data_IF_271557493168
#
_entry.id   IF_271557493168
#
_cell.length_a   1.000
_cell.length_b   1.000
_cell.length_c   1.000
_cell.angle_alpha   90.00
_cell.angle_beta   90.00
_cell.angle_gamma   90.00
#
_symmetry.space_group_name_H-M   'P 1'
#
loop_
_entity.id
_entity.type
_entity.pdbx_description
1 polymer ?
#
# COMPACT_ATOMS: atom_id res chain seq x y z
N UNK A 1 28.33 -22.13 16.98
CA UNK A 1 27.96 -21.33 15.96
C UNK A 1 26.49 -21.49 15.90
N UNK A 2 25.66 -20.56 16.38
CA UNK A 2 24.30 -20.84 16.54
C UNK A 2 23.69 -20.98 15.05
N UNK A 3 23.28 -21.96 14.34
CA UNK A 3 21.77 -22.22 12.98
C UNK A 3 21.21 -21.09 13.74
N UNK A 4 21.11 -20.49 13.06
CA UNK A 4 19.69 -19.43 13.06
C UNK A 4 18.40 -20.63 12.29
N UNK A 5 17.35 -20.73 13.18
CA UNK A 5 16.31 -21.18 12.59
C UNK A 5 15.58 -20.16 11.53
N UNK A 6 15.38 -20.90 10.80
CA UNK A 6 15.37 -20.45 9.70
C UNK A 6 13.49 -19.98 10.16
N UNK A 7 12.63 -19.20 10.23
CA UNK A 7 11.32 -19.45 10.67
C UNK A 7 10.76 -20.45 8.96
N UNK A 8 10.10 -20.89 9.72
CA UNK A 8 8.95 -22.13 8.68
C UNK A 8 8.49 -20.40 7.50
N UNK A 9 8.88 -20.40 6.13
CA UNK A 9 8.47 -19.50 5.08
C UNK A 9 6.68 -20.36 4.72
N UNK A 10 5.73 -18.83 4.88
CA UNK A 10 4.58 -19.00 4.77
C UNK A 10 4.08 -19.63 3.28
N UNK A 11 3.27 -20.64 3.26
CA UNK A 11 2.54 -21.30 2.14
C UNK A 11 2.58 -20.36 0.89
N UNK A 12 2.66 -21.19 0.02
CA UNK A 12 2.61 -20.27 -1.40
C UNK A 12 1.36 -19.95 -1.64
N UNK A 13 -0.08 -21.10 -1.00
CA UNK A 13 -1.40 -21.24 -1.29
C UNK A 13 -2.19 -20.20 -0.13
N UNK A 14 -0.93 -19.87 1.19
CA UNK A 14 -1.63 -19.40 2.25
C UNK A 14 -1.81 -17.83 1.86
N UNK A 15 -0.28 -17.16 0.92
CA UNK A 15 -0.16 -15.73 0.18
C UNK A 15 -1.51 -15.47 -0.69
N UNK A 16 -1.35 -16.54 -1.78
CA UNK A 16 -2.70 -16.37 -2.44
C UNK A 16 -3.84 -16.29 -2.53
N UNK A 17 -3.99 -17.04 -1.28
CA UNK A 17 -5.70 -16.93 -0.58
C UNK A 17 -5.93 -15.75 0.69
N UNK A 18 -4.84 -15.05 1.16
CA UNK A 18 -4.79 -13.88 1.58
C UNK A 18 -5.14 -12.63 0.80
N UNK A 19 -3.98 -12.81 -0.72
CA UNK A 19 -4.02 -11.74 -1.49
C UNK A 19 -5.50 -11.50 -2.56
N UNK A 20 -5.72 -12.81 -2.90
CA UNK A 20 -7.25 -13.05 -3.16
C UNK A 20 -8.00 -12.10 -2.68
N UNK A 21 -7.96 -11.75 -1.41
CA UNK A 21 -9.06 -10.98 -0.32
C UNK A 21 -9.20 -9.81 -1.41
N UNK A 22 -7.88 -9.29 -2.02
CA UNK A 22 -7.69 -8.44 -2.35
C UNK A 22 -8.12 -7.70 -3.67
N UNK A 23 -7.37 -8.40 -4.45
CA UNK A 23 -7.51 -8.81 -6.12
C UNK A 23 -7.66 -10.11 -6.37
N UNK A 24 -8.94 -10.55 -6.37
CA UNK A 24 -9.65 -11.66 -7.32
C UNK A 24 -8.71 -12.95 -7.93
N UNK A 25 -8.17 -11.85 -8.88
CA UNK A 25 -7.50 -12.73 -9.85
C UNK A 25 -6.00 -12.46 -10.33
N UNK A 26 -5.69 -12.05 -8.45
CA UNK A 26 -4.16 -11.60 -8.07
C UNK A 26 -3.83 -11.67 -9.75
N UNK A 27 -3.93 -9.80 -10.44
CA UNK A 27 -4.09 -9.10 -11.73
C UNK A 27 -1.89 -8.69 -11.34
N UNK A 28 -1.60 -8.91 -12.33
CA UNK A 28 -0.14 -8.77 -12.98
C UNK A 28 0.65 -7.35 -12.09
N UNK A 29 0.10 -6.37 -11.97
CA UNK A 29 0.09 -5.04 -11.82
C UNK A 29 -0.21 -4.84 -10.59
N UNK A 30 -1.21 -5.67 -9.84
CA UNK A 30 -1.29 -5.12 -8.88
C UNK A 30 -0.12 -5.91 -7.59
N UNK A 31 0.24 -7.35 -7.96
CA UNK A 31 1.14 -7.59 -7.71
C UNK A 31 2.89 -7.38 -7.97
N UNK A 32 2.80 -6.78 -8.94
CA UNK A 32 3.68 -5.55 -9.05
C UNK A 32 4.25 -4.35 -8.30
N UNK A 33 2.92 -4.13 -8.18
CA UNK A 33 2.68 -2.66 -7.02
C UNK A 33 3.55 -3.33 -6.19
N UNK A 34 2.92 -3.88 -5.17
CA UNK A 34 3.22 -4.24 -4.01
C UNK A 34 4.55 -4.52 -4.06
N UNK A 35 5.14 -5.70 -4.72
CA UNK A 35 6.48 -5.92 -4.66
C UNK A 35 7.38 -4.48 -4.86
N UNK A 36 7.19 -3.77 -5.51
CA UNK A 36 7.80 -2.22 -6.27
C UNK A 36 7.55 -1.64 -4.38
N UNK A 37 6.29 -1.22 -3.63
CA UNK A 37 6.29 -1.01 -2.26
C UNK A 37 7.18 -1.87 -1.72
N UNK A 38 6.92 -2.79 -1.46
CA UNK A 38 7.92 -4.00 -0.18
C UNK A 38 9.11 -3.79 -0.58
N UNK A 39 10.05 -3.95 -1.79
CA UNK A 39 11.04 -4.08 -2.16
C UNK A 39 11.75 -2.40 -1.13
N UNK A 40 10.64 -1.20 -1.88
CA UNK A 40 11.52 0.24 -1.41
C UNK A 40 11.18 0.25 -0.11
N UNK A 41 9.89 -0.36 0.83
CA UNK A 41 9.74 -0.49 2.33
C UNK A 41 11.07 -0.73 3.02
N UNK A 42 11.31 -1.91 2.63
CA UNK A 42 12.71 -2.88 3.12
C UNK A 42 14.23 -2.70 2.78
N UNK A 43 14.22 -1.57 1.55
CA UNK A 43 15.21 -1.33 1.04
C UNK A 43 16.14 -2.81 0.62
N UNK A 44 15.21 -3.29 -0.02
CA UNK A 44 15.60 -5.28 -0.94
C UNK A 44 15.73 -4.18 -2.32
N UNK A 45 17.21 -4.60 -2.77
CA UNK A 45 17.38 -4.52 -4.07
C UNK A 45 17.14 -5.38 -5.07
N UNK A 46 15.43 -4.91 -5.65
CA UNK A 46 15.01 -5.97 -6.75
C UNK A 46 16.30 -6.21 -8.32
N UNK A 47 16.00 -7.58 -8.08
CA UNK A 47 17.01 -7.93 -9.37
C UNK A 47 15.72 -8.30 -11.00
N UNK A 48 15.68 -7.55 -12.15
CA UNK A 48 14.70 -7.76 -12.75
C UNK A 48 14.32 -9.09 -13.23
N UNK A 49 14.92 -9.76 -12.91
CA UNK A 49 14.96 -11.22 -13.57
C UNK A 49 13.50 -11.82 -12.23
N UNK A 50 13.82 -11.83 -10.96
CA UNK A 50 13.43 -12.06 -9.65
C UNK A 50 11.69 -11.87 -9.78
N UNK A 51 10.91 -10.90 -10.33
CA UNK A 51 9.69 -10.22 -9.91
C UNK A 51 9.41 -10.26 -11.62
N UNK A 52 9.85 -9.94 -12.71
CA UNK A 52 9.07 -10.11 -14.02
C UNK A 52 7.68 -10.90 -14.32
N UNK A 53 8.05 -12.32 -13.59
CA UNK A 53 6.58 -13.20 -13.84
C UNK A 53 5.88 -13.11 -12.72
N UNK A 54 4.87 -13.75 -12.61
CA UNK A 54 3.57 -14.13 -11.61
C UNK A 54 4.42 -14.51 -11.03
N UNK A 55 4.77 -16.26 -10.98
CA UNK A 55 5.72 -16.66 -9.94
C UNK A 55 6.69 -16.10 -9.02
N UNK A 56 7.48 -15.25 -10.18
CA UNK A 56 8.34 -14.61 -9.66
C UNK A 56 8.26 -13.63 -8.19
N UNK A 57 6.79 -12.75 -8.59
CA UNK A 57 6.05 -11.59 -7.69
C UNK A 57 5.66 -12.35 -6.96
N UNK A 58 5.39 -13.44 -6.59
CA UNK A 58 4.81 -14.30 -5.01
C UNK A 58 6.00 -14.95 -4.25
N UNK A 59 7.36 -15.27 -5.37
CA UNK A 59 8.52 -15.73 -4.72
C UNK A 59 9.25 -14.38 -4.01
N UNK A 60 8.99 -13.64 -4.30
CA UNK A 60 10.01 -11.93 -3.91
C UNK A 60 8.44 -11.86 -2.66
N UNK A 61 7.12 -11.41 -2.46
CA UNK A 61 6.52 -11.67 -1.22
C UNK A 61 6.29 -12.64 -0.29
N UNK A 62 6.21 -14.10 -1.09
CA UNK A 62 6.99 -14.97 0.02
C UNK A 62 8.39 -14.83 0.95
N UNK A 63 9.42 -14.49 0.06
CA UNK A 63 10.63 -14.37 0.80
C UNK A 63 10.70 -13.13 2.30
N UNK A 64 9.24 -12.04 1.58
CA UNK A 64 9.40 -11.01 2.36
C UNK A 64 8.38 -10.85 3.55
N UNK A 65 8.06 -12.30 3.91
CA UNK A 65 6.17 -12.42 3.89
C UNK A 65 6.01 -11.84 5.44
N UNK A 66 6.39 -12.27 6.15
CA UNK A 66 6.75 -11.84 7.55
C UNK A 66 6.81 -10.25 7.98
N UNK A 67 7.25 -10.19 7.08
CA UNK A 67 7.83 -7.81 7.41
C UNK A 67 6.82 -7.29 6.51
N UNK A 68 6.11 -8.22 5.43
CA UNK A 68 4.92 -7.88 4.48
C UNK A 68 3.78 -7.71 4.95
N UNK A 69 3.50 -8.93 5.44
CA UNK A 69 2.07 -9.18 5.87
C UNK A 69 1.51 -8.52 6.66
N UNK A 70 2.38 -8.10 7.90
CA UNK A 70 1.68 -6.80 8.89
C UNK A 70 1.07 -5.97 8.42
N UNK A 71 1.47 -4.96 7.30
CA UNK A 71 1.59 -3.83 6.52
C UNK A 71 0.33 -4.08 6.11
N UNK A 72 -0.02 -4.99 5.52
CA UNK A 72 -2.00 -5.38 5.12
C UNK A 72 -2.65 -5.17 6.18
N UNK A 73 -2.55 -5.27 7.28
CA UNK A 73 -2.99 -4.80 8.31
C UNK A 73 -3.42 -3.83 9.07
N UNK A 74 -2.52 -3.20 9.08
CA UNK A 74 -2.15 -1.91 10.00
C UNK A 74 -2.94 -0.66 9.09
N UNK A 75 -2.80 0.63 9.49
CA UNK A 75 -3.25 1.91 8.46
C UNK A 75 -2.21 2.33 7.74
N UNK A 76 -1.76 1.83 6.55
CA UNK A 76 -0.79 1.95 6.18
C UNK A 76 -1.01 2.05 4.68
N UNK A 77 -0.18 3.08 3.65
CA UNK A 77 -0.08 2.49 2.14
C UNK A 77 -0.69 1.81 2.07
N UNK A 78 -0.36 0.43 1.98
CA UNK A 78 0.00 -0.95 1.54
C UNK A 78 -1.60 -1.75 2.05
N UNK A 79 -2.14 -1.04 3.17
CA UNK A 79 -3.92 -2.06 3.50
C UNK A 79 -4.64 -0.86 3.23
N UNK A 80 -4.50 0.59 2.71
CA UNK A 80 -5.26 1.86 1.68
C UNK A 80 -5.32 1.23 0.10
N UNK A 81 -4.09 0.84 -0.09
CA UNK A 81 -3.90 0.22 -1.87
C UNK A 81 -4.87 -0.82 -1.83
N UNK A 82 -4.27 -1.56 -1.05
CA UNK A 82 -4.85 -3.44 -1.20
C UNK A 82 -6.49 -3.13 -0.90
N UNK A 83 -7.17 -2.85 0.04
CA UNK A 83 -8.64 -2.33 0.47
C UNK A 83 -9.49 -1.75 -0.77
N UNK A 84 -8.86 -0.77 -1.24
CA UNK A 84 -9.56 -0.39 -3.06
C UNK A 84 -8.59 -0.68 -4.08
N UNK A 85 -8.05 -1.38 -4.11
CA UNK A 85 -7.74 -2.21 -5.45
C UNK A 85 -8.91 -2.30 -6.39
N UNK A 86 -9.75 -3.19 -5.90
CA UNK A 86 -10.48 -3.91 -7.23
C UNK A 86 -11.75 -2.56 -7.21
N UNK A 87 -11.84 -2.05 -6.62
CA UNK A 87 -13.03 -0.60 -6.65
C UNK A 87 -12.79 0.18 -7.60
N UNK A 88 -11.14 0.16 -7.90
CA UNK A 88 -10.76 1.28 -8.53
C UNK A 88 -9.09 0.36 -9.52
N UNK A 89 -9.58 -0.16 -9.79
CA UNK A 89 -8.41 -1.21 -10.56
C UNK A 89 -7.58 -0.10 -11.62
N UNK A 90 -8.52 0.48 -12.89
CA UNK A 90 -7.10 0.78 -13.51
C UNK A 90 -6.61 2.08 -13.35
N UNK A 91 -6.88 2.55 -12.19
CA UNK A 91 -6.60 3.85 -11.53
C UNK A 91 -5.38 3.37 -10.43
N UNK A 92 -5.59 2.58 -9.80
CA UNK A 92 -4.82 1.61 -9.10
C UNK A 92 -3.28 0.66 -9.70
N UNK A 93 -3.64 0.36 -11.10
CA UNK A 93 -2.66 -0.19 -11.65
C UNK A 93 -1.86 1.00 -12.73
N UNK A 94 -2.12 2.21 -12.41
CA UNK A 94 -1.13 2.65 -12.69
C UNK A 94 0.05 3.25 -11.59
N UNK A 95 1.31 2.64 -12.17
CA UNK A 95 2.37 2.42 -11.06
C UNK A 95 2.63 3.29 -10.72
N UNK A 96 3.00 4.69 -11.92
CA UNK A 96 3.80 5.48 -11.48
C UNK A 96 2.71 6.59 -10.30
N UNK A 97 1.29 6.92 -10.36
CA UNK A 97 0.55 7.29 -9.90
C UNK A 97 0.28 6.90 -8.20
N UNK A 98 0.12 5.67 -8.42
CA UNK A 98 0.46 4.67 -6.85
C UNK A 98 1.84 4.90 -6.11
N UNK A 99 3.24 4.80 -7.06
CA UNK A 99 4.29 4.98 -6.37
C UNK A 99 4.50 6.62 -6.13
N UNK A 100 4.26 7.20 -5.92
CA UNK A 100 4.09 8.81 -5.74
C UNK A 100 2.94 8.81 -4.63
N UNK A 101 1.80 8.27 -4.63
CA UNK A 101 1.00 8.16 -3.49
C UNK A 101 2.02 7.49 -2.36
N UNK A 102 2.62 6.62 -2.79
CA UNK A 102 3.84 5.27 -1.43
C UNK A 102 4.50 7.02 -1.31
N UNK A 103 5.20 7.56 -2.10
CA UNK A 103 6.39 8.98 -1.70
C UNK A 103 5.71 9.88 -0.65
N UNK A 104 4.64 10.19 -0.93
CA UNK A 104 3.95 10.93 -0.37
C UNK A 104 3.28 10.60 0.27
N UNK A 105 3.06 9.43 1.37
CA UNK A 105 1.79 9.01 2.25
C UNK A 105 1.37 9.97 3.26
N UNK A 106 2.60 10.26 4.30
CA UNK A 106 2.62 10.71 5.68
C UNK A 106 1.51 11.98 4.94
N UNK A 107 1.64 12.92 3.67
CA UNK A 107 1.04 14.10 3.63
C UNK A 107 -0.34 13.67 2.74
N UNK A 108 -0.81 12.87 2.55
CA UNK A 108 -2.00 12.17 2.05
C UNK A 108 -3.01 11.21 2.57
N UNK A 109 -2.07 10.80 3.68
CA UNK A 109 -2.70 9.21 3.98
C UNK A 109 -4.28 10.10 5.47
N UNK A 110 -4.12 11.44 5.64
CA UNK A 110 -5.65 11.96 6.52
C UNK A 110 -6.34 12.28 5.07
N UNK A 111 -5.86 12.50 4.53
CA UNK A 111 -7.42 12.96 3.27
C UNK A 111 -7.79 11.66 2.18
N UNK A 112 -7.05 10.81 2.14
CA UNK A 112 -6.82 9.77 1.19
C UNK A 112 -7.39 8.02 1.72
N UNK A 113 -7.48 7.89 3.24
CA UNK A 113 -8.06 7.47 4.03
C UNK A 113 -9.82 7.99 4.85
N UNK A 114 -9.80 9.28 4.23
CA UNK A 114 -11.39 9.82 4.51
C UNK A 114 -12.48 9.19 3.73
N UNK A 115 -13.46 8.16 4.35
CA UNK A 115 -14.41 7.68 3.74
C UNK A 115 -15.60 8.85 2.76
N UNK A 116 -15.16 9.57 2.64
CA UNK A 116 -15.67 10.98 1.54
C UNK A 116 -15.05 10.62 -0.06
N UNK A 117 -13.24 11.08 0.73
CA UNK A 117 -12.42 10.44 -0.53
C UNK A 117 -12.67 9.51 -0.95
N UNK A 118 -12.33 8.39 -0.20
CA UNK A 118 -12.81 7.04 -0.89
C UNK A 118 -13.80 6.59 -1.52
N UNK A 119 -15.06 7.14 -1.41
CA UNK A 119 -16.34 6.91 -2.07
C UNK A 119 -16.26 7.76 -3.46
N UNK A 120 -15.35 8.94 -3.37
CA UNK A 120 -15.09 10.14 -4.52
C UNK A 120 -14.44 9.31 -5.67
N UNK A 121 -13.22 8.75 -4.61
CA UNK A 121 -12.41 8.12 -5.53
C UNK A 121 -13.16 6.95 -6.46
N UNK A 122 -13.61 6.10 -5.68
CA UNK A 122 -14.09 5.04 -6.08
C UNK A 122 -15.54 4.99 -7.06
N UNK A 123 -15.96 6.14 -6.97
CA UNK A 123 -17.37 6.50 -8.04
C UNK A 123 -16.68 7.34 -9.36
N UNK A 124 -15.21 7.85 -9.29
CA UNK A 124 -14.40 8.56 -10.39
C UNK A 124 -13.47 8.51 -10.66
N UNK A 125 -13.24 6.85 -10.87
CA UNK A 125 -11.52 6.33 -10.63
C UNK A 125 -11.55 6.33 -12.33
N UNK A 126 -12.60 6.37 -13.18
CA UNK A 126 -12.24 5.93 -14.57
C UNK A 126 -11.99 7.62 -14.78
N UNK A 127 -12.71 8.66 -14.46
CA UNK A 127 -12.24 10.12 -13.84
C UNK A 127 -11.04 10.46 -13.79
N UNK A 128 -10.61 10.15 -12.64
CA UNK A 128 -9.08 10.43 -11.73
C UNK A 128 -8.18 9.96 -13.02
N UNK A 129 -8.15 8.38 -13.29
CA UNK A 129 -7.61 8.58 -14.55
C UNK A 129 -7.19 9.03 -15.74
N UNK A 130 -8.50 9.57 -16.74
CA UNK A 130 -8.58 10.53 -17.45
C UNK A 130 -7.83 11.88 -17.38
N UNK A 131 -8.05 12.25 -16.20
CA UNK A 131 -6.82 13.40 -15.72
C UNK A 131 -6.02 13.35 -15.24
N UNK A 132 -5.21 12.19 -14.82
CA UNK A 132 -3.69 11.96 -15.07
C UNK A 132 -3.51 11.80 -16.01
N UNK A 133 -4.12 11.20 -17.27
CA UNK A 133 -3.37 10.87 -18.42
C UNK A 133 -3.62 11.78 -19.48
N UNK A 134 -4.27 13.27 -18.98
CA UNK A 134 -4.85 14.00 -20.07
C UNK A 134 -3.60 15.48 -19.96
N UNK A 135 -3.53 15.96 -20.77
CA UNK A 135 -2.67 17.43 -20.40
C UNK A 135 -3.27 18.85 -19.79
N UNK A 136 -4.53 18.44 -19.77
CA UNK A 136 -5.09 19.38 -18.75
C UNK A 136 -6.08 19.02 -18.78
N UNK A 137 -6.79 19.40 -17.37
CA UNK A 137 -8.15 19.60 -16.80
C UNK A 137 -9.74 19.06 -17.69
N UNK A 138 -10.13 17.92 -18.39
CA UNK A 138 -11.32 17.82 -19.00
C UNK A 138 -12.57 18.38 -18.42
N UNK A 139 -13.13 18.97 -19.22
CA UNK A 139 -14.42 19.85 -19.28
C UNK A 139 -15.44 18.76 -18.82
N UNK A 140 -16.29 18.77 -17.82
CA UNK A 140 -17.47 17.97 -17.75
C UNK A 140 -17.38 17.19 -16.51
N UNK A 141 -16.67 17.25 -15.58
CA UNK A 141 -16.00 16.63 -14.33
C UNK A 141 -16.83 17.75 -13.46
N UNK A 142 -17.84 17.78 -12.96
CA UNK A 142 -18.63 18.34 -12.00
C UNK A 142 -18.45 17.70 -10.53
N UNK A 143 -17.65 16.75 -10.43
CA UNK A 143 -17.31 16.21 -9.15
C UNK A 143 -16.56 16.81 -8.70
N UNK A 144 -15.40 17.57 -9.77
CA UNK A 144 -14.33 18.43 -9.02
C UNK A 144 -14.66 19.42 -8.56
N UNK A 145 -15.55 19.80 -8.43
CA UNK A 145 -16.11 21.02 -7.51
C UNK A 145 -16.85 20.63 -6.15
N UNK A 146 -16.48 19.38 -5.77
CA UNK A 146 -16.94 19.07 -4.44
C UNK A 146 -15.19 19.45 -3.69
N UNK A 147 -15.09 19.72 -2.34
CA UNK A 147 -14.11 19.02 -1.35
C UNK A 147 -13.44 17.82 -1.58
N UNK A 148 -13.50 16.80 -2.13
CA UNK A 148 -12.29 15.76 -2.22
C UNK A 148 -12.28 16.02 -3.74
N UNK A 149 -13.24 16.17 -4.77
CA UNK A 149 -13.05 16.37 -6.00
C UNK A 149 -11.55 17.33 -6.09
N UNK A 150 -11.58 18.81 -5.30
CA UNK A 150 -10.87 19.47 -5.45
C UNK A 150 -9.61 19.15 -5.22
N UNK A 151 -9.78 18.41 -4.04
CA UNK A 151 -8.45 17.90 -3.17
C UNK A 151 -7.06 16.99 -4.38
N UNK A 152 -8.53 16.27 -4.98
CA UNK A 152 -7.95 14.73 -5.82
C UNK A 152 -7.53 15.63 -7.06
N UNK A 153 -7.81 16.89 -7.42
CA UNK A 153 -7.53 17.44 -8.70
C UNK A 153 -5.79 18.04 -8.12
N UNK A 154 -5.67 18.51 -6.80
CA UNK A 154 -4.46 19.34 -6.11
C UNK A 154 -3.16 18.02 -6.25
N UNK A 155 -3.76 16.87 -6.04
CA UNK A 155 -2.77 15.53 -5.79
C UNK A 155 -2.63 15.30 -7.20
N UNK A 156 -3.56 15.16 -8.14
CA UNK A 156 -3.22 15.03 -9.40
C UNK A 156 -2.41 16.22 -10.22
N UNK A 157 -2.22 17.38 -10.02
CA UNK A 157 -1.49 18.53 -10.66
C UNK A 157 0.12 17.92 -9.46
N UNK A 158 0.13 17.80 -8.75
CA UNK A 158 1.60 17.48 -7.68
C UNK A 158 2.52 16.11 -8.48
N UNK A 159 1.40 15.31 -8.95
CA UNK A 159 1.73 13.83 -9.39
C UNK A 159 1.98 14.54 -11.05
N UNK A 160 1.98 15.35 -11.44
CA UNK A 160 2.57 16.02 -12.94
C UNK A 160 3.37 16.60 -12.87
N UNK A 161 3.89 17.26 -11.57
CA UNK A 161 4.45 18.37 -11.78
C UNK A 161 5.86 17.84 -10.99
N UNK A 162 5.69 16.60 -10.41
CA UNK A 162 6.65 15.60 -9.83
C UNK A 162 6.86 16.62 -8.99
N UNK A 163 6.25 17.43 -8.24
CA UNK A 163 6.11 17.78 -6.38
C UNK A 163 5.99 17.37 -5.66
N UNK A 164 6.55 17.07 -4.46
CA UNK A 164 5.77 16.08 -3.29
C UNK A 164 6.03 17.86 -2.90
N UNK A 165 4.14 18.27 -2.92
CA UNK A 165 3.86 19.31 -2.49
C UNK A 165 4.20 19.93 -0.89
N UNK A 166 4.46 20.79 -0.56
CA UNK A 166 4.25 21.14 0.82
C UNK A 166 2.62 21.22 0.81
N UNK A 167 1.82 20.33 1.68
CA UNK A 167 0.78 20.82 2.40
C UNK A 167 0.24 21.83 3.35
N UNK A 168 -0.01 23.27 2.97
CA UNK A 168 0.33 24.32 4.05
C UNK A 168 -0.74 23.67 5.17
N UNK A 169 -0.86 23.14 6.54
CA UNK A 169 -1.29 23.70 7.30
C UNK A 169 -1.19 24.80 7.66
N UNK A 170 -2.01 25.71 7.11
CA UNK A 170 -2.69 26.95 7.72
C UNK A 170 -3.27 27.01 8.81
N UNK A 171 -2.44 26.85 10.27
CA UNK A 171 -3.34 27.37 11.24
C UNK A 171 -2.28 27.13 12.40
N UNK A 172 -1.10 28.05 12.30
CA UNK A 172 -0.34 28.61 13.49
C UNK A 172 0.41 29.82 13.22
N UNK A 173 -0.10 30.93 12.95
CA UNK A 173 0.07 32.71 13.32
C UNK A 173 1.08 32.44 14.64
N UNK A 174 2.22 32.52 14.95
CA UNK A 174 2.84 32.88 15.93
C UNK A 174 4.06 33.92 15.01
N UNK A 175 4.08 35.36 14.58
CA UNK A 175 5.28 36.03 14.44
C UNK A 175 6.58 35.59 15.17
N UNK A 176 7.76 36.53 14.40
CA UNK A 176 8.78 36.76 15.07
C UNK A 176 10.21 35.58 15.09
N UNK A 177 10.65 35.80 14.22
CA UNK A 177 12.18 35.77 14.14
C UNK A 177 12.99 37.73 14.59
N UNK A 178 13.92 37.99 15.37
CA UNK A 178 15.18 36.81 15.19
C UNK A 178 15.71 37.25 16.69
N UNK A 179 16.89 37.02 17.13
CA UNK A 179 18.49 37.46 17.15
C UNK A 179 19.15 36.19 17.82
N UNK A 180 20.45 36.30 17.35
CA UNK A 180 21.58 35.76 17.76
C UNK A 180 22.10 36.07 19.10
N UNK A 181 22.54 34.93 19.83
CA UNK A 181 23.77 35.40 20.69
C UNK A 181 24.40 34.17 21.22
N UNK A 182 25.95 34.15 20.97
CA UNK A 182 26.58 33.10 21.20
C UNK A 182 26.78 32.97 22.86
N UNK A 183 27.94 31.75 23.03
CA UNK A 183 27.28 31.17 24.88
C UNK A 183 28.53 31.46 25.31
N UNK A 184 28.26 31.44 26.80
CA UNK A 184 29.12 30.67 27.98
C UNK A 184 28.29 30.40 29.38
N UNK A 185 29.33 29.74 30.39
CA UNK A 185 29.82 28.11 30.32
C UNK A 185 29.38 27.35 31.57
N UNK A 186 30.01 26.45 31.24
CA UNK A 186 30.12 25.09 32.36
C UNK A 186 29.84 25.23 34.19
N UNK A 187 28.72 24.25 34.46
CA UNK A 187 29.14 24.37 35.75
C UNK A 187 29.15 22.09 35.80
N UNK A 188 30.04 21.38 36.32
CA UNK A 188 30.09 19.99 36.86
C UNK A 188 29.84 20.00 38.17
N UNK A 189 29.84 18.64 38.13
CA UNK A 189 29.67 18.09 39.61
C UNK A 189 28.34 17.92 40.38
N UNK A 190 27.84 16.92 40.95
CA UNK A 190 28.34 15.61 41.17
C UNK A 190 26.95 14.56 41.81
N UNK A 191 26.95 13.70 42.39
CA UNK A 191 26.64 12.29 41.82
C UNK A 191 25.70 11.60 42.30
N UNK A 192 25.22 10.20 41.89
CA UNK A 192 23.67 9.39 42.37
C UNK A 192 23.44 8.85 43.49
N UNK A 193 22.61 8.42 44.06
CA UNK A 193 22.62 7.20 44.31
C UNK A 193 21.88 6.00 43.85
N UNK A 194 22.54 5.23 43.29
CA UNK A 194 21.93 3.77 42.95
C UNK A 194 20.61 3.28 43.79
N UNK A 195 19.85 2.35 43.07
CA UNK A 195 19.04 1.69 43.43
C UNK A 195 19.25 0.54 42.44
N UNK A 196 19.45 -0.88 43.09
CA UNK A 196 19.66 -1.77 42.07
C UNK A 196 18.66 -2.66 43.00
N UNK A 197 17.86 -3.01 42.55
CA UNK A 197 16.74 -4.82 42.72
C UNK A 197 16.62 -5.16 41.76
N UNK A 198 16.92 -6.23 40.92
CA UNK A 198 16.14 -7.48 40.08
C UNK A 198 15.37 -7.84 40.53
N UNK A 199 14.79 -8.71 40.19
CA UNK A 199 13.60 -8.86 39.36
C UNK A 199 12.12 -10.25 39.69
N UNK A 200 11.25 -9.79 39.60
CA UNK A 200 10.07 -11.17 39.57
C UNK A 200 9.22 -11.34 38.19
N UNK A 201 9.35 -12.60 37.42
CA UNK A 201 8.67 -13.12 36.72
C UNK A 201 7.04 -13.25 37.71
N UNK A 202 6.25 -13.03 36.61
CA UNK A 202 4.92 -13.86 37.02
C UNK A 202 4.17 -14.20 36.18
N UNK A 203 3.89 -15.41 35.54
CA UNK A 203 2.83 -15.74 34.16
C UNK A 203 1.35 -15.39 34.44
N UNK A 204 0.35 -15.56 33.63
CA UNK A 204 -0.95 -16.35 33.39
C UNK A 204 -1.96 -15.31 33.37
N UNK A 205 -2.60 -15.39 32.53
CA UNK A 205 -3.74 -15.85 32.37
C UNK A 205 -4.60 -14.70 31.13
N UNK A 206 -4.74 -14.78 29.77
CA UNK A 206 -5.87 -14.65 29.11
C UNK A 206 -6.88 -15.32 28.93
N UNK A 207 -7.95 -15.35 29.07
CA UNK A 207 -8.96 -16.10 28.69
C UNK A 207 -9.44 -15.78 27.43
N UNK A 208 -9.88 -16.98 26.76
CA UNK A 208 -9.72 -17.23 25.41
C UNK A 208 -11.34 -17.64 24.77
N UNK A 209 -12.41 -17.41 25.49
CA UNK A 209 -13.85 -17.79 25.66
C UNK A 209 -14.77 -17.06 24.91
N UNK A 210 -13.80 -15.48 24.12
CA UNK A 210 -15.10 -14.81 23.83
C UNK A 210 -14.52 -14.08 22.47
N UNK A 211 -14.34 -15.30 21.35
CA UNK A 211 -13.83 -15.13 19.86
C UNK A 211 -14.83 -16.12 19.12
N UNK A 212 -15.95 -16.46 19.55
CA UNK A 212 -17.44 -17.51 18.61
C UNK A 212 -18.54 -16.45 17.61
N UNK A 213 -18.45 -15.38 18.14
CA UNK A 213 -19.85 -14.45 18.04
C UNK A 213 -19.05 -13.41 17.10
N UNK A 214 -18.79 -13.74 15.52
CA UNK A 214 -19.28 -12.63 14.53
C UNK A 214 -18.62 -13.20 12.91
N UNK A 215 -19.25 -14.78 13.00
CA UNK A 215 -19.67 -14.70 11.57
C UNK A 215 -20.99 -15.07 11.34
N UNK A 216 -21.72 -14.37 10.02
CA UNK A 216 -22.90 -14.49 9.48
C UNK A 216 -22.91 -15.68 8.32
N UNK A 217 -23.56 -16.03 8.79
CA UNK A 217 -23.79 -17.25 7.69
C UNK A 217 -25.02 -16.53 6.85
N UNK A 218 -24.02 -16.81 5.54
CA UNK A 218 -25.52 -17.10 4.51
C UNK A 218 -24.51 -16.88 3.33
N UNK A 219 -24.31 -17.97 2.37
CA UNK A 219 -24.41 -18.80 1.19
C UNK A 219 -24.72 -20.37 0.63
N UNK A 220 -26.02 -20.11 0.75
CA UNK A 220 -26.32 -21.34 0.23
C UNK A 220 -26.35 -21.23 -1.08
N UNK A 221 -26.08 -21.92 -1.89
CA UNK A 221 -26.14 -22.44 -3.50
C UNK A 221 -26.58 -21.46 -4.47
N UNK A 222 -25.44 -21.81 -5.21
CA UNK A 222 -25.78 -21.38 -7.01
C UNK A 222 -25.30 -22.62 -7.83
N UNK A 223 -26.25 -23.01 -8.96
CA UNK A 223 -26.10 -24.29 -9.51
C UNK A 223 -24.72 -23.92 -10.37
N UNK A 224 -23.69 -25.05 -10.39
CA UNK A 224 -23.10 -24.91 -11.87
C UNK A 224 -23.67 -25.75 -13.12
N UNK A 225 -24.38 -25.12 -13.91
CA UNK A 225 -24.59 -25.99 -15.22
C UNK A 225 -24.47 -24.93 -16.30
N UNK A 226 -22.81 -24.64 -17.06
CA UNK A 226 -23.31 -24.74 -18.60
C UNK A 226 -21.59 -25.30 -18.94
N UNK A 227 -21.30 -26.20 -19.60
CA UNK A 227 -19.89 -26.31 -20.33
C UNK A 227 -19.36 -24.93 -21.43
N UNK A 228 -18.14 -24.50 -20.92
CA UNK A 228 -17.46 -23.69 -21.37
C UNK A 228 -17.04 -24.44 -22.57
N UNK A 229 -17.11 -23.69 -23.98
CA UNK A 229 -16.97 -23.54 -25.24
C UNK A 229 -15.48 -23.08 -25.61
N UNK A 230 -14.42 -23.78 -25.76
CA UNK A 230 -13.20 -23.62 -26.12
C UNK A 230 -13.11 -23.25 -27.59
N UNK A 231 -12.93 -21.76 -28.31
CA UNK A 231 -12.79 -21.62 -29.15
C UNK A 231 -11.44 -21.02 -29.07
N UNK A 232 -11.21 -21.56 -29.98
CA UNK A 232 -9.53 -21.60 -30.85
C UNK A 232 -9.26 -20.22 -30.87
N UNK A 233 -7.84 -19.53 -30.05
CA UNK A 233 -7.76 -18.34 -30.58
C UNK A 233 -6.33 -18.35 -31.35
N UNK A 234 -6.70 -18.08 -32.65
CA UNK A 234 -5.23 -17.83 -33.44
C UNK A 234 -4.24 -16.99 -32.90
N UNK A 235 -3.18 -17.10 -32.64
CA UNK A 235 -2.21 -15.83 -31.76
C UNK A 235 -1.46 -15.89 -33.41
N UNK A 236 -1.33 -14.25 -33.60
CA UNK A 236 -0.76 -14.50 -34.76
C UNK A 236 0.81 -13.79 -34.52
N UNK A 237 1.43 -14.35 -33.41
CA UNK A 237 2.91 -13.61 -32.90
C UNK A 237 3.88 -15.02 -32.49
N UNK A 238 2.98 -16.03 -33.26
CA UNK A 238 4.50 -17.64 -32.87
C UNK A 238 4.83 -17.68 -34.00
N UNK A 239 5.26 -17.09 -34.86
CA UNK A 239 5.77 -17.74 -36.11
C UNK A 239 7.04 -16.20 -36.04
N UNK A 240 7.75 -16.66 -35.48
CA UNK A 240 8.95 -15.67 -35.68
C UNK A 240 10.09 -17.38 -36.04
N UNK A 241 10.44 -17.27 -37.10
CA UNK A 241 11.27 -18.14 -37.24
C UNK A 241 12.74 -17.89 -37.26
N UNK A 242 13.22 -19.13 -37.18
CA UNK A 242 14.75 -18.58 -36.81
C UNK A 242 15.23 -18.75 -38.20
N UNK A 243 16.60 -17.15 -37.75
CA UNK A 243 17.00 -16.82 -38.98
C UNK A 243 18.13 -16.14 -38.45
N UNK A 244 19.69 -16.85 -37.66
CA UNK A 244 20.89 -16.95 -38.50
C UNK A 244 22.04 -18.53 -37.22
#
# INVERSE_FOLDING_TARGET
MSRASSAPLESMDNIKACLKGYSRLLRRDFLAILVKMTAKEFGIRTVRCDWRTRKGMFAFLQGSWERFHPLLNQPTVFNWYCTNFDSAEKLFSNRKFVMFIYANWKQYESFLTNPNTILCIKSHSNGIETLINSPSVPKGFDWLESEPGKSILEIVHHFKNGQAGKFHQDDIEIASSPEEQTPEPMKELQPEPELNLQPEADEDHIDLEYAFFLYPQDYMFVDFKKPMQITHIDDPFLMDEYSL
#
